data_IF_930093062927
#
_entry.id   IF_930093062927
#
_cell.length_a   1.000
_cell.length_b   1.000
_cell.length_c   1.000
_cell.angle_alpha   90.00
_cell.angle_beta   90.00
_cell.angle_gamma   90.00
#
_symmetry.space_group_name_H-M   'P 1'
#
loop_
_entity.id
_entity.type
_entity.pdbx_description
1 polymer ?
#
# COMPACT_ATOMS: atom_id res chain seq x y z
N UNK A 1 -24.66 -9.49 -11.20
CA UNK A 1 -23.50 -10.05 -9.60
C UNK A 1 -22.20 -10.72 -10.56
N UNK A 2 -22.13 -11.24 -11.25
CA UNK A 2 -20.38 -11.63 -11.38
C UNK A 2 -19.69 -10.60 -11.82
N UNK A 3 -20.12 -10.00 -12.44
CA UNK A 3 -19.12 -8.76 -12.86
C UNK A 3 -18.55 -7.78 -11.34
N UNK A 4 -19.46 -7.49 -10.53
CA UNK A 4 -19.43 -6.98 -9.68
C UNK A 4 -18.18 -8.16 -8.30
N UNK A 5 -18.42 -9.16 -8.50
CA UNK A 5 -18.05 -10.04 -7.73
C UNK A 5 -16.38 -10.15 -8.38
N UNK A 6 -16.55 -10.05 -9.50
CA UNK A 6 -15.47 -10.44 -10.20
C UNK A 6 -14.48 -9.07 -9.84
N UNK A 7 -15.06 -8.18 -9.91
CA UNK A 7 -14.11 -6.66 -9.74
C UNK A 7 -13.74 -6.49 -8.33
N UNK A 8 -14.39 -6.81 -7.32
CA UNK A 8 -13.83 -7.01 -6.14
C UNK A 8 -12.90 -7.94 -5.94
N UNK A 9 -12.98 -9.04 -6.76
CA UNK A 9 -11.69 -10.29 -5.96
C UNK A 9 -10.86 -9.73 -7.05
N UNK A 10 -10.73 -9.31 -8.41
CA UNK A 10 -9.50 -8.42 -8.88
C UNK A 10 -8.64 -7.62 -8.33
N UNK A 11 -9.88 -6.27 -7.59
CA UNK A 11 -8.52 -5.49 -6.47
C UNK A 11 -8.38 -6.06 -5.41
N UNK A 12 -9.14 -6.68 -4.69
CA UNK A 12 -8.59 -7.60 -3.51
C UNK A 12 -7.53 -8.11 -3.79
N UNK A 13 -7.42 -8.75 -4.99
CA UNK A 13 -6.20 -9.81 -5.62
C UNK A 13 -4.72 -9.04 -5.71
N UNK A 14 -5.30 -7.72 -6.68
CA UNK A 14 -4.36 -6.86 -6.74
C UNK A 14 -3.79 -6.47 -5.54
N UNK A 15 -4.29 -5.78 -4.91
CA UNK A 15 -3.79 -4.89 -3.68
C UNK A 15 -3.00 -6.32 -2.52
N UNK A 16 -3.27 -7.53 -2.61
CA UNK A 16 -2.97 -7.87 -1.94
C UNK A 16 -1.23 -8.70 -2.50
N UNK A 17 -1.52 -8.66 -4.10
CA UNK A 17 -0.51 -8.89 -4.74
C UNK A 17 0.82 -8.17 -4.53
N UNK A 18 1.07 -7.02 -4.31
CA UNK A 18 1.47 -5.66 -3.90
C UNK A 18 2.55 -5.85 -2.76
N UNK A 19 1.68 -6.99 -1.42
CA UNK A 19 2.55 -7.19 -0.26
C UNK A 19 3.72 -8.30 -0.87
N UNK A 20 3.68 -9.15 -1.57
CA UNK A 20 4.87 -10.34 -1.74
C UNK A 20 6.00 -9.26 -2.47
N UNK A 21 5.36 -8.22 -3.79
CA UNK A 21 6.27 -7.99 -4.66
C UNK A 21 7.10 -6.82 -3.83
N UNK A 22 6.57 -6.21 -2.63
CA UNK A 22 7.42 -5.32 -1.81
C UNK A 22 8.13 -5.93 -0.79
N UNK A 23 7.98 -6.81 -0.88
CA UNK A 23 8.69 -7.74 0.20
C UNK A 23 10.27 -8.32 -0.62
N UNK A 24 9.74 -9.06 -2.11
CA UNK A 24 10.91 -9.46 -2.56
C UNK A 24 12.16 -8.18 -2.95
N UNK A 25 11.31 -6.69 -3.34
CA UNK A 25 12.48 -5.46 -3.31
C UNK A 25 12.75 -5.06 -2.15
N UNK A 26 12.14 -5.01 -0.97
CA UNK A 26 12.98 -4.95 0.19
C UNK A 26 14.54 -6.35 0.55
N UNK A 27 13.63 -7.18 0.06
CA UNK A 27 14.78 -8.44 1.05
C UNK A 27 16.40 -8.40 0.60
N UNK A 28 16.47 -7.95 -0.67
CA UNK A 28 17.80 -7.67 -0.71
C UNK A 28 18.80 -6.63 0.15
N UNK A 29 18.19 -5.71 0.54
CA UNK A 29 18.31 -4.56 1.80
C UNK A 29 18.56 -5.21 2.91
N UNK A 30 17.23 -5.50 3.53
CA UNK A 30 16.88 -5.93 5.05
C UNK A 30 17.16 -7.57 5.14
N UNK A 31 17.37 -8.57 4.14
CA UNK A 31 17.38 -9.67 4.92
C UNK A 31 16.16 -10.56 5.05
N UNK A 32 15.94 -11.83 4.69
CA UNK A 32 15.14 -12.59 5.21
C UNK A 32 14.57 -13.34 6.39
N UNK A 33 14.49 -12.37 7.48
CA UNK A 33 14.64 -12.32 8.66
C UNK A 33 13.59 -12.12 9.02
N UNK A 34 12.75 -13.06 9.89
CA UNK A 34 11.61 -13.40 10.23
C UNK A 34 10.92 -11.91 11.10
N UNK A 35 11.65 -11.13 11.52
CA UNK A 35 11.09 -9.44 11.78
C UNK A 35 10.61 -8.73 10.90
N UNK A 36 11.21 -8.70 9.70
CA UNK A 36 11.25 -7.86 8.35
C UNK A 36 9.59 -8.61 7.60
N UNK A 37 9.23 -9.70 7.96
CA UNK A 37 8.03 -10.40 7.27
C UNK A 37 6.88 -9.84 8.36
N UNK A 38 6.89 -9.95 9.68
CA UNK A 38 6.01 -9.43 10.59
C UNK A 38 5.50 -8.07 10.52
N UNK A 39 6.78 -6.99 9.90
CA UNK A 39 6.65 -5.98 9.91
C UNK A 39 5.92 -5.64 8.59
N UNK A 40 6.27 -6.02 7.42
CA UNK A 40 5.27 -6.17 6.13
C UNK A 40 4.15 -6.54 6.31
N UNK A 41 3.74 -7.77 6.84
CA UNK A 41 2.31 -7.82 7.99
C UNK A 41 1.45 -6.32 8.67
N UNK A 42 2.27 -6.32 9.58
CA UNK A 42 1.70 -5.06 10.63
C UNK A 42 0.92 -4.09 9.58
N UNK A 43 2.41 -3.31 8.97
CA UNK A 43 2.12 -2.52 7.80
C UNK A 43 0.37 -2.25 7.18
N UNK A 44 0.77 -3.78 6.28
CA UNK A 44 -0.49 -4.07 5.57
C UNK A 44 -1.33 -3.76 6.16
N UNK A 45 -1.80 -4.61 7.11
CA UNK A 45 -2.73 -4.82 7.51
C UNK A 45 -3.44 -3.44 8.53
N UNK A 46 -2.63 -2.75 8.82
CA UNK A 46 -2.77 -1.43 9.40
C UNK A 46 -3.15 -0.36 8.28
N UNK A 47 -2.70 -0.27 7.21
CA UNK A 47 -3.23 0.40 6.12
C UNK A 47 -4.45 0.13 5.37
N UNK A 48 -4.48 -1.44 5.57
CA UNK A 48 -5.93 -2.27 4.65
C UNK A 48 -7.34 -2.06 6.05
N UNK A 49 -7.03 -1.39 7.34
CA UNK A 49 -8.03 -0.93 8.32
C UNK A 49 -8.49 0.33 8.14
N UNK A 50 -7.15 1.49 7.65
CA UNK A 50 -7.26 2.80 7.49
C UNK A 50 -7.74 2.72 6.08
N UNK A 51 -7.71 1.72 4.95
CA UNK A 51 -8.60 2.04 3.91
C UNK A 51 -10.39 1.64 4.10
N UNK A 52 -10.44 0.84 4.98
CA UNK A 52 -11.83 0.51 5.36
C UNK A 52 -12.47 1.83 6.12
N UNK A 53 -12.19 1.86 7.20
CA UNK A 53 -12.10 3.49 7.77
C UNK A 53 -12.53 5.14 7.30
N UNK A 54 -11.09 4.98 6.34
CA UNK A 54 -11.75 5.52 5.25
C UNK A 54 -13.27 5.63 4.21
N UNK A 55 -13.16 4.49 3.68
CA UNK A 55 -14.42 4.12 3.34
C UNK A 55 -15.76 4.12 3.78
N UNK A 56 -15.81 3.65 4.92
CA UNK A 56 -17.12 4.09 5.83
C UNK A 56 -17.25 5.01 5.92
N UNK A 57 -16.07 6.07 6.64
CA UNK A 57 -16.66 7.81 6.58
C UNK A 57 -16.88 8.30 5.83
N UNK A 58 -16.15 7.86 4.27
CA UNK A 58 -16.39 8.66 2.94
C UNK A 58 -17.80 8.55 2.04
N UNK A 59 -18.20 6.87 2.79
CA UNK A 59 -20.18 6.40 2.12
C UNK A 59 -20.85 7.17 3.22
N UNK A 60 -20.38 7.66 4.19
CA UNK A 60 -21.30 8.24 5.76
C UNK A 60 -21.54 9.89 5.53
N UNK A 61 -20.62 10.25 5.03
CA UNK A 61 -20.36 12.15 5.24
C UNK A 61 -20.41 12.42 3.54
N UNK A 62 -20.21 11.79 2.49
CA UNK A 62 -20.27 12.62 1.35
C UNK A 62 -21.02 12.04 0.03
N UNK A 63 -21.79 13.09 -0.38
CA UNK A 63 -22.83 12.47 -1.58
C UNK A 63 -22.17 12.00 -2.91
N UNK A 64 -22.09 11.19 -3.46
CA UNK A 64 -21.65 10.47 -4.58
C UNK A 64 -20.99 11.34 -5.69
N UNK A 65 -21.19 12.45 -6.27
CA UNK A 65 -20.47 13.09 -7.06
C UNK A 65 -19.14 13.68 -6.28
N UNK A 66 -19.26 14.06 -4.55
CA UNK A 66 -17.53 14.22 -3.68
C UNK A 66 -16.88 12.98 -3.80
N UNK A 67 -17.61 11.46 -3.62
CA UNK A 67 -16.88 10.47 -3.18
C UNK A 67 -16.30 10.07 -4.73
N UNK A 68 -16.62 10.44 -6.20
CA UNK A 68 -15.98 10.47 -7.10
C UNK A 68 -14.78 11.06 -7.17
N UNK A 69 -15.09 12.94 -7.23
CA UNK A 69 -13.90 13.42 -6.98
C UNK A 69 -12.72 13.25 -6.25
N UNK A 70 -12.82 13.19 -4.92
CA UNK A 70 -11.93 12.83 -4.06
C UNK A 70 -11.48 11.46 -4.63
N UNK A 71 -11.60 10.45 -4.84
CA UNK A 71 -11.02 8.96 -5.35
C UNK A 71 -10.84 9.38 -6.96
N UNK A 72 -10.75 10.44 -7.89
CA UNK A 72 -10.17 10.72 -9.29
C UNK A 72 -9.23 11.29 -8.66
N UNK A 73 -9.13 12.58 -7.54
CA UNK A 73 -7.36 13.51 -6.89
C UNK A 73 -6.98 12.58 -6.55
N UNK A 74 -7.24 11.60 -5.54
CA UNK A 74 -6.44 10.62 -4.97
C UNK A 74 -5.75 9.49 -6.04
N UNK A 75 -6.65 9.13 -7.00
CA UNK A 75 -5.91 7.92 -8.26
C UNK A 75 -4.64 9.48 -9.26
N UNK A 76 -5.14 10.41 -9.38
CA UNK A 76 -4.06 11.09 -9.90
C UNK A 76 -2.95 11.97 -8.98
N UNK A 77 -3.01 11.81 -7.79
CA UNK A 77 -1.97 11.75 -6.60
C UNK A 77 -1.23 10.81 -6.51
N UNK A 78 -1.76 9.58 -6.83
CA UNK A 78 -0.88 8.32 -6.92
C UNK A 78 -0.29 8.20 -8.07
N UNK A 79 -1.24 8.76 -9.18
CA UNK A 79 0.02 8.36 -10.22
C UNK A 79 1.68 9.69 -10.06
N UNK A 80 1.27 10.50 -9.23
CA UNK A 80 3.28 11.40 -9.07
C UNK A 80 3.86 10.45 -8.33
N UNK A 81 3.67 9.65 -7.53
CA UNK A 81 3.79 8.56 -6.73
C UNK A 81 4.26 7.08 -7.94
N UNK A 82 3.93 6.86 -9.06
CA UNK A 82 4.62 6.15 -9.68
C UNK A 82 5.75 6.00 -10.35
N UNK A 83 6.64 6.44 -9.74
CA UNK A 83 8.43 6.38 -10.20
C UNK A 83 8.70 5.98 -8.66
N UNK A 84 8.21 4.70 -8.74
CA UNK A 84 8.72 3.80 -7.82
C UNK A 84 9.95 3.56 -7.63
N UNK A 85 10.53 3.80 -8.24
CA UNK A 85 12.27 3.35 -8.64
C UNK A 85 12.88 3.68 -7.38
N UNK A 86 13.22 3.29 -6.41
CA UNK A 86 13.62 3.56 -5.42
C UNK A 86 15.52 4.62 -5.80
N UNK A 87 15.67 5.47 -5.89
CA UNK A 87 16.62 6.45 -6.11
C UNK A 87 17.74 5.98 -5.40
N UNK A 88 18.75 5.99 -5.76
CA UNK A 88 20.03 5.51 -5.50
C UNK A 88 20.56 5.92 -3.73
N UNK A 89 19.72 7.12 -3.67
CA UNK A 89 19.52 7.79 -2.06
C UNK A 89 18.70 6.76 -1.10
N UNK A 90 18.25 5.60 -0.79
CA UNK A 90 18.33 4.79 -0.33
C UNK A 90 18.52 3.67 0.48
N UNK A 91 19.57 3.68 -0.38
CA UNK A 91 21.22 2.58 0.70
C UNK A 91 21.65 2.97 1.54
N UNK A 92 21.61 1.61 2.26
CA UNK A 92 22.02 2.08 3.95
C UNK A 92 23.32 2.33 3.35
N UNK A 93 23.91 2.94 4.47
CA UNK A 93 25.68 3.11 4.83
C UNK A 93 26.35 2.36 5.47
N UNK A 94 25.28 1.57 6.32
CA UNK A 94 25.80 0.98 7.03
C UNK A 94 25.63 0.93 8.92
N UNK A 95 25.19 2.53 9.23
CA UNK A 95 25.33 2.93 10.42
C UNK A 95 23.49 2.99 10.88
N UNK A 96 22.86 3.26 10.16
CA UNK A 96 21.48 3.44 10.55
C UNK A 96 20.14 1.64 10.61
N UNK A 97 19.46 2.00 11.87
CA UNK A 97 18.90 0.83 12.19
C UNK A 97 17.65 0.70 11.32
N UNK A 98 17.82 -0.63 10.31
CA UNK A 98 17.31 -0.40 9.25
C UNK A 98 15.39 -0.50 9.23
N UNK A 99 15.30 -1.13 10.64
CA UNK A 99 13.86 -1.39 11.21
C UNK A 99 13.22 -0.04 10.75
N UNK A 100 13.32 1.20 11.06
CA UNK A 100 12.59 2.65 11.38
C UNK A 100 12.21 2.69 9.97
N UNK A 101 13.00 2.09 8.70
CA UNK A 101 12.85 2.70 7.16
C UNK A 101 11.89 1.88 6.61
N UNK A 102 10.91 0.99 7.13
CA UNK A 102 9.75 -0.01 6.63
C UNK A 102 8.67 0.51 7.16
N UNK A 103 8.30 1.23 7.89
CA UNK A 103 7.21 2.15 8.82
C UNK A 103 7.23 3.45 8.06
#
# INVERSE_FOLDING_TARGET
MPLYAATIFLSAFLLFLVQPVIARQILPWFGGSASVWAICLVFFQSLLLAGYAYSDFLIRKLTAKRQLTVHVIMLSVSLLWLPIAPGDRWKPTGAEDPTVLIL
#
